data_IF_569229555259
#
_entry.id   IF_569229555259
#
_cell.length_a   1.000
_cell.length_b   1.000
_cell.length_c   1.000
_cell.angle_alpha   90.00
_cell.angle_beta   90.00
_cell.angle_gamma   90.00
#
_symmetry.space_group_name_H-M   'P 1'
#
loop_
_entity.id
_entity.type
_entity.pdbx_description
1 polymer ?
#
# COMPACT_ATOMS: atom_id res chain seq x y z
N UNK A 1 -22.94 11.27 0.20
CA UNK A 1 -22.69 11.21 1.39
C UNK A 1 -20.54 10.51 0.89
N UNK A 2 -19.93 10.78 1.90
CA UNK A 2 -18.56 10.46 2.07
C UNK A 2 -18.46 9.77 3.28
N UNK A 3 -18.35 8.19 3.18
CA UNK A 3 -17.73 7.31 4.33
C UNK A 3 -16.25 7.53 4.19
N UNK A 4 -15.98 7.60 5.25
CA UNK A 4 -14.65 6.74 5.59
C UNK A 4 -13.47 6.78 7.04
N UNK A 5 -12.73 7.32 6.84
CA UNK A 5 -11.69 7.57 8.25
C UNK A 5 -11.66 9.15 8.61
N UNK A 6 -11.01 9.15 9.20
CA UNK A 6 -11.01 10.41 9.66
C UNK A 6 -9.95 11.35 8.74
N UNK A 7 -8.79 10.76 8.53
CA UNK A 7 -7.71 11.03 7.68
C UNK A 7 -8.29 10.72 6.38
N UNK A 8 -8.45 11.54 5.33
CA UNK A 8 -8.22 11.42 3.53
C UNK A 8 -7.26 9.92 3.35
N UNK A 9 -6.01 9.73 3.47
CA UNK A 9 -5.60 8.54 3.31
C UNK A 9 -4.14 8.83 4.51
N UNK A 10 -4.11 7.75 5.48
CA UNK A 10 -2.64 7.61 6.22
C UNK A 10 -1.65 7.51 5.05
N UNK A 11 -1.68 6.53 4.54
CA UNK A 11 -0.39 6.48 3.41
C UNK A 11 -0.33 7.69 2.87
N UNK A 12 -1.09 8.46 2.35
CA UNK A 12 -0.81 10.20 1.80
C UNK A 12 0.42 10.58 3.03
N UNK A 13 -0.51 10.96 4.06
CA UNK A 13 -0.07 11.53 5.34
C UNK A 13 1.29 10.72 5.80
N UNK A 14 1.34 9.88 4.73
CA UNK A 14 3.14 9.43 5.80
C UNK A 14 3.94 10.01 4.33
N UNK A 15 3.80 10.54 3.34
CA UNK A 15 4.58 10.92 2.40
C UNK A 15 5.11 11.67 2.87
N UNK A 16 6.92 11.99 2.96
CA UNK A 16 7.49 13.07 3.13
C UNK A 16 7.78 14.28 2.40
N UNK A 17 7.77 14.14 0.93
CA UNK A 17 6.92 14.69 -0.36
C UNK A 17 6.75 14.23 -1.25
N UNK A 18 5.60 15.12 -2.48
CA UNK A 18 4.96 14.64 -3.26
C UNK A 18 5.44 15.69 -4.44
N UNK A 19 5.93 15.22 -5.31
CA UNK A 19 6.37 16.23 -6.51
C UNK A 19 5.45 15.96 -7.55
N UNK A 20 4.79 14.92 -7.91
CA UNK A 20 3.83 14.48 -8.85
C UNK A 20 2.11 15.04 -8.82
N UNK A 21 1.72 15.35 -7.77
CA UNK A 21 0.50 15.89 -7.63
C UNK A 21 0.38 17.29 -8.59
N UNK A 22 -0.68 17.45 -9.13
CA UNK A 22 -1.22 18.60 -9.93
C UNK A 22 -1.31 19.81 -9.48
N UNK A 23 -1.00 20.86 -9.61
CA UNK A 23 -0.94 22.24 -8.61
C UNK A 23 -0.54 22.34 -7.38
N UNK A 24 0.04 20.84 -6.92
CA UNK A 24 1.35 21.08 -5.82
C UNK A 24 2.74 20.51 -6.44
N UNK A 25 4.24 21.45 -6.94
CA UNK A 25 5.02 21.15 -7.58
C UNK A 25 5.80 20.15 -6.44
N UNK A 26 5.58 20.69 -5.10
CA UNK A 26 6.44 20.21 -3.75
C UNK A 26 4.99 20.36 -2.57
N UNK A 27 4.76 19.11 -2.36
CA UNK A 27 3.97 19.50 -1.22
C UNK A 27 3.99 17.92 -0.26
N UNK A 28 3.97 18.05 1.29
CA UNK A 28 3.79 16.95 2.00
C UNK A 28 2.97 16.56 2.02
N UNK A 29 2.78 15.36 2.48
CA UNK A 29 1.39 14.05 2.39
C UNK A 29 0.44 15.13 3.46
N UNK A 30 0.71 15.26 4.71
CA UNK A 30 -0.13 15.90 5.79
C UNK A 30 -0.70 17.23 4.72
N UNK A 31 0.41 18.01 4.64
CA UNK A 31 -0.37 19.31 4.26
C UNK A 31 -1.37 19.28 3.00
N UNK A 32 -0.90 17.73 2.42
CA UNK A 32 -1.92 17.73 0.88
C UNK A 32 -3.57 17.11 1.86
N UNK A 33 -3.18 16.54 2.47
CA UNK A 33 -4.32 16.11 2.84
C UNK A 33 -5.10 16.85 3.98
N UNK A 34 -4.01 17.93 4.62
CA UNK A 34 -5.33 19.43 4.60
C UNK A 34 -6.01 19.78 3.77
N UNK A 35 -5.10 20.50 2.58
CA UNK A 35 -5.48 20.90 1.33
C UNK A 35 -6.74 20.34 1.15
N UNK A 36 -7.08 18.88 0.84
CA UNK A 36 -8.49 18.19 0.75
C UNK A 36 -9.85 18.02 1.35
N UNK A 37 -8.89 18.39 2.95
CA UNK A 37 -10.16 18.51 4.09
C UNK A 37 -10.36 20.21 4.04
N UNK A 38 -9.75 20.81 3.61
CA UNK A 38 -10.01 22.51 3.43
C UNK A 38 -10.78 22.45 1.55
N UNK A 39 -10.78 21.59 1.34
CA UNK A 39 -12.02 21.73 0.10
C UNK A 39 -12.52 21.10 0.22
N UNK A 40 -13.21 19.89 0.98
CA UNK A 40 -14.46 19.52 1.23
C UNK A 40 -15.30 20.12 1.85
N UNK A 41 -14.52 21.26 3.07
CA UNK A 41 -15.53 21.82 4.19
C UNK A 41 -16.02 23.34 3.61
N UNK A 42 -15.07 23.45 2.27
CA UNK A 42 -15.33 24.67 1.17
C UNK A 42 -16.35 24.41 0.31
N UNK A 43 -16.75 23.19 -0.13
CA UNK A 43 -18.18 22.38 -0.66
C UNK A 43 -19.07 22.04 0.24
N UNK A 44 -19.34 22.00 1.65
CA UNK A 44 -19.49 21.51 2.64
C UNK A 44 -20.17 20.03 3.07
N UNK A 45 -18.93 19.19 2.25
CA UNK A 45 -18.83 17.93 1.95
C UNK A 45 -18.61 17.50 3.18
N UNK A 46 -19.07 16.86 4.15
CA UNK A 46 -18.50 16.13 5.64
C UNK A 46 -18.45 14.44 5.11
N UNK A 47 -17.23 14.45 6.16
CA UNK A 47 -16.42 12.66 5.93
C UNK A 47 -17.63 12.10 7.33
N UNK A 48 -18.49 11.39 6.86
CA UNK A 48 -18.75 10.46 7.71
C UNK A 48 -17.88 9.16 8.14
N UNK A 49 -17.40 9.04 9.48
CA UNK A 49 -16.63 8.13 10.31
C UNK A 49 -17.01 7.07 10.45
N UNK A 50 -17.16 6.39 8.74
CA UNK A 50 -18.14 5.10 9.32
C UNK A 50 -17.00 4.21 8.13
N UNK A 51 -16.89 2.84 8.92
CA UNK A 51 -16.53 1.70 7.79
C UNK A 51 -17.53 1.06 7.27
N UNK A 52 -17.74 0.77 5.69
CA UNK A 52 -18.21 0.32 5.06
C UNK A 52 -18.23 -1.25 5.33
N UNK A 53 -19.03 -2.20 5.88
CA UNK A 53 -18.73 -3.80 5.87
C UNK A 53 -18.95 -4.00 4.59
N UNK A 54 -20.14 -4.05 4.04
CA UNK A 54 -20.97 -4.76 2.77
C UNK A 54 -21.35 -3.71 1.86
N UNK A 55 -21.50 -4.17 0.85
CA UNK A 55 -22.25 -3.45 -0.38
C UNK A 55 -23.04 -4.21 -1.20
N UNK A 56 -24.35 -4.37 -0.87
CA UNK A 56 -25.23 -5.55 -1.73
C UNK A 56 -25.75 -4.31 -2.75
N UNK A 57 -25.65 -5.21 -4.09
CA UNK A 57 -26.47 -4.73 -5.42
C UNK A 57 -28.12 -5.35 -4.83
N UNK A 58 -29.19 -4.26 -4.80
CA UNK A 58 -30.36 -4.74 -4.82
C UNK A 58 -31.49 -4.37 -6.15
N UNK A 59 -30.51 -4.38 -7.02
CA UNK A 59 -31.18 -3.93 -8.29
C UNK A 59 -31.03 -2.89 -9.07
N UNK A 60 -32.17 -2.06 -8.10
CA UNK A 60 -31.52 -0.31 -9.16
C UNK A 60 -31.15 0.27 -8.14
N UNK A 61 -30.86 -0.05 -7.00
CA UNK A 61 -29.90 0.92 -6.21
C UNK A 61 -28.88 -0.29 -5.72
N UNK A 62 -28.24 0.13 -4.65
CA UNK A 62 -27.36 -0.05 -3.05
C UNK A 62 -27.55 0.16 -2.02
N UNK A 63 -27.31 -0.90 -0.74
CA UNK A 63 -27.53 -0.77 0.16
C UNK A 63 -26.05 -1.33 0.48
N UNK A 64 -25.53 -0.02 1.90
CA UNK A 64 -24.58 -0.08 2.32
C UNK A 64 -24.64 -0.17 3.60
N UNK A 65 -23.71 -1.21 4.95
CA UNK A 65 -23.72 -1.84 5.92
C UNK A 65 -22.56 -1.02 6.94
N UNK A 66 -22.70 -0.41 7.85
CA UNK A 66 -21.62 -0.38 9.21
C UNK A 66 -22.46 -0.57 9.92
N UNK A 67 -21.85 -1.87 10.65
CA UNK A 67 -22.45 -2.77 11.67
C UNK A 67 -23.82 -2.61 12.34
N UNK A 68 -24.61 -1.76 12.60
CA UNK A 68 -26.39 -1.85 12.61
C UNK A 68 -26.73 -0.49 11.80
N UNK A 69 -26.05 0.33 11.16
CA UNK A 69 -26.59 1.42 10.39
C UNK A 69 -26.16 0.78 8.95
N UNK A 70 -27.29 1.39 8.15
CA UNK A 70 -27.27 1.04 6.94
C UNK A 70 -27.85 2.54 5.88
N UNK A 71 -26.83 2.48 4.39
CA UNK A 71 -27.15 3.70 3.47
C UNK A 71 -28.03 2.94 2.31
N UNK A 72 -28.57 3.52 1.81
CA UNK A 72 -29.14 3.39 0.46
C UNK A 72 -28.26 4.15 -0.52
N UNK A 73 -28.25 3.90 -2.02
CA UNK A 73 -27.71 4.65 -2.82
C UNK A 73 -27.88 4.45 -4.31
N UNK A 74 -28.18 5.10 -5.12
CA UNK A 74 -28.21 4.42 -6.28
C UNK A 74 -26.73 4.04 -7.17
N UNK A 75 -25.87 4.59 -7.07
CA UNK A 75 -24.37 4.45 -6.96
C UNK A 75 -23.25 5.02 -6.31
N UNK A 76 -22.71 4.22 -6.30
CA UNK A 76 -21.63 3.72 -5.50
C UNK A 76 -20.06 3.93 -5.82
N UNK A 77 -19.22 5.09 -5.28
CA UNK A 77 -17.72 4.75 -5.85
C UNK A 77 -16.86 4.15 -4.98
N UNK A 78 -16.08 3.28 -4.88
CA UNK A 78 -15.30 2.79 -4.25
C UNK A 78 -13.61 3.37 -4.49
N UNK A 79 -13.52 3.96 -3.65
CA UNK A 79 -11.80 4.71 -3.39
C UNK A 79 -11.65 4.38 -2.07
N UNK A 80 -11.39 3.23 -1.75
CA UNK A 80 -11.17 2.55 -0.38
C UNK A 80 -9.25 2.11 -0.02
N UNK A 81 -8.59 2.76 -1.49
CA UNK A 81 -7.13 2.50 -1.32
C UNK A 81 -7.12 0.73 -1.48
N UNK A 82 -5.36 0.82 -0.36
CA UNK A 82 -5.19 -0.31 -0.59
C UNK A 82 -4.80 -0.64 0.98
N UNK A 83 -5.70 -2.21 1.19
CA UNK A 83 -5.20 -2.55 2.83
C UNK A 83 -4.02 -2.55 2.84
N UNK A 84 -3.05 -2.05 3.72
CA UNK A 84 -1.18 -2.26 4.24
C UNK A 84 -1.94 -3.47 5.62
N UNK A 85 -0.95 -4.19 5.25
CA UNK A 85 -0.67 -5.69 5.90
C UNK A 85 -0.07 -4.64 7.52
N UNK A 86 -0.31 -5.33 8.36
CA UNK A 86 0.24 -4.76 9.41
C UNK A 86 1.86 -4.70 9.10
N UNK A 87 2.36 -3.71 9.50
CA UNK A 87 4.22 -3.38 9.07
C UNK A 87 4.82 -4.18 9.84
N UNK A 88 5.72 -4.94 9.36
CA UNK A 88 6.59 -5.46 9.74
C UNK A 88 7.87 -4.49 10.79
N UNK A 89 8.20 -4.65 11.97
CA UNK A 89 9.02 -3.55 12.73
C UNK A 89 10.08 -3.11 12.00
N UNK A 90 10.32 -1.52 11.66
CA UNK A 90 11.36 -1.13 10.52
C UNK A 90 11.03 -0.70 9.44
N UNK A 91 9.76 -1.20 9.00
CA UNK A 91 9.63 -0.86 7.70
C UNK A 91 8.73 0.65 7.26
N UNK A 92 8.48 0.88 8.11
CA UNK A 92 7.96 2.46 7.76
C UNK A 92 9.05 3.14 8.14
N UNK A 93 9.83 3.28 8.70
CA UNK A 93 11.51 4.18 8.82
C UNK A 93 12.47 3.97 8.09
N UNK A 94 11.97 2.61 7.06
CA UNK A 94 12.94 2.56 5.80
C UNK A 94 12.45 2.51 4.45
N UNK A 95 10.94 3.48 4.50
CA UNK A 95 10.34 3.36 3.55
C UNK A 95 10.46 4.34 2.40
N UNK A 96 11.32 4.03 1.33
CA UNK A 96 11.98 5.46 0.99
C UNK A 96 13.46 5.10 0.92
N UNK A 97 13.83 4.36 1.40
CA UNK A 97 15.45 4.25 2.11
C UNK A 97 15.89 2.73 1.72
N UNK A 98 15.23 2.28 1.05
CA UNK A 98 15.45 0.60 0.86
C UNK A 98 14.54 -0.60 0.93
N UNK A 99 13.10 -0.10 1.64
CA UNK A 99 11.69 -0.27 1.62
C UNK A 99 11.31 0.57 0.33
N UNK A 100 10.31 -0.53 -0.48
CA UNK A 100 9.19 0.55 -1.90
C UNK A 100 7.72 -0.68 -1.55
N UNK A 101 6.76 -0.16 -1.19
CA UNK A 101 5.85 -1.18 -2.17
C UNK A 101 5.25 -0.89 -3.55
N UNK A 102 6.09 -0.47 -4.16
CA UNK A 102 6.01 -0.10 -5.94
C UNK A 102 7.47 -0.49 -6.35
N UNK A 103 7.20 -1.63 -7.15
CA UNK A 103 8.41 -2.47 -7.92
C UNK A 103 8.50 -1.65 -9.08
N UNK A 104 7.70 -0.69 -9.52
CA UNK A 104 7.82 -0.17 -11.24
C UNK A 104 7.94 1.09 -10.62
N UNK A 105 8.16 1.70 -9.17
CA UNK A 105 8.46 3.27 -8.87
C UNK A 105 9.44 3.74 -8.77
N UNK A 106 10.32 2.07 -7.90
CA UNK A 106 11.49 2.46 -7.47
C UNK A 106 12.61 1.42 -7.61
N UNK A 107 12.17 0.49 -8.92
CA UNK A 107 13.01 -1.16 -8.76
C UNK A 107 14.29 -0.24 -9.97
N UNK A 108 14.22 0.62 -10.57
CA UNK A 108 15.31 0.93 -11.65
C UNK A 108 16.62 1.61 -10.64
N UNK A 109 16.42 2.42 -9.32
CA UNK A 109 17.09 3.10 -8.13
C UNK A 109 17.82 1.92 -7.90
N UNK A 110 17.24 0.21 -7.71
CA UNK A 110 18.40 -0.52 -7.46
C UNK A 110 18.71 -1.51 -8.52
N UNK A 111 18.50 -1.50 -9.58
CA UNK A 111 19.73 -2.07 -10.71
C UNK A 111 20.74 -2.35 -10.66
N UNK A 112 20.87 -3.79 -11.04
CA UNK A 112 22.20 -4.38 -10.26
C UNK A 112 22.67 -4.47 -9.20
N UNK A 113 21.54 -4.28 -8.33
CA UNK A 113 21.53 -4.67 -6.64
C UNK A 113 20.55 -5.49 -6.50
N UNK A 114 21.06 -6.64 -5.30
CA UNK A 114 20.14 -7.62 -4.94
C UNK A 114 18.79 -7.20 -3.89
N UNK A 115 18.08 -7.53 -4.43
CA UNK A 115 16.56 -7.37 -4.07
C UNK A 115 15.66 -8.44 -3.63
N UNK A 116 15.14 -8.26 -2.35
CA UNK A 116 14.41 -8.88 -1.53
C UNK A 116 12.78 -8.18 -2.18
N UNK A 117 11.99 -9.55 -2.40
CA UNK A 117 10.69 -9.41 -2.24
C UNK A 117 10.01 -9.84 -1.74
N UNK A 118 8.79 -9.37 -1.39
CA UNK A 118 7.89 -9.96 0.27
C UNK A 118 6.73 -10.10 -0.67
N UNK A 119 6.10 -11.33 -1.38
CA UNK A 119 4.82 -11.47 -1.86
C UNK A 119 3.94 -11.77 -1.16
N UNK A 120 2.43 -10.86 -1.12
CA UNK A 120 1.37 -11.20 -0.18
C UNK A 120 0.24 -11.70 -1.09
N UNK A 121 0.38 -11.56 -2.48
CA UNK A 121 -0.44 -11.72 -3.70
C UNK A 121 -0.45 -12.03 -4.57
N UNK A 122 -1.08 -12.46 -6.04
CA UNK A 122 -0.89 -12.59 -7.02
C UNK A 122 -0.57 -11.79 -8.21
N UNK A 123 -0.87 -10.59 -7.57
CA UNK A 123 -0.21 -9.40 -8.66
C UNK A 123 1.47 -9.32 -8.27
N UNK A 124 2.18 -9.97 -7.07
CA UNK A 124 3.46 -9.65 -6.82
C UNK A 124 4.00 -10.70 -8.09
N UNK A 125 3.71 -11.35 -8.57
CA UNK A 125 4.81 -12.43 -10.37
C UNK A 125 4.70 -11.26 -11.27
N UNK A 126 3.91 -9.98 -11.50
CA UNK A 126 4.08 -8.79 -12.25
C UNK A 126 5.67 -8.21 -11.46
N UNK A 127 5.40 -7.80 -10.97
CA UNK A 127 6.20 -7.27 -9.92
C UNK A 127 7.92 -7.74 -9.72
N UNK A 128 7.56 -8.93 -9.17
CA UNK A 128 9.05 -9.79 -9.56
C UNK A 128 9.32 -10.25 -11.18
N UNK A 129 8.56 -10.39 -11.57
CA UNK A 129 9.27 -10.24 -13.22
C UNK A 129 9.70 -9.05 -13.40
N UNK A 130 9.28 -8.18 -13.28
CA UNK A 130 9.81 -6.71 -13.83
C UNK A 130 11.18 -6.67 -12.67
N UNK A 131 10.95 -6.83 -11.44
CA UNK A 131 12.64 -6.36 -10.95
C UNK A 131 13.58 -7.63 -11.06
N UNK A 132 13.16 -8.98 -11.79
CA UNK A 132 14.24 -10.00 -12.23
C UNK A 132 15.18 -9.61 -13.48
N UNK A 133 13.88 -9.02 -14.32
CA UNK A 133 15.15 -8.07 -15.34
C UNK A 133 15.82 -7.42 -15.08
N UNK A 134 15.81 -6.35 -13.86
CA UNK A 134 16.61 -5.04 -13.23
C UNK A 134 17.77 -5.76 -12.32
N UNK A 135 17.67 -6.87 -11.50
CA UNK A 135 18.22 -7.17 -10.14
C UNK A 135 17.89 -8.61 -10.07
N UNK A 136 19.71 -8.84 -8.98
CA UNK A 136 19.04 -10.30 -8.67
C UNK A 136 18.19 -10.34 -7.59
N UNK A 137 17.11 -11.45 -7.61
CA UNK A 137 16.04 -11.48 -6.80
C UNK A 137 15.55 -12.11 -5.91
N UNK A 138 15.29 -12.28 -4.53
CA UNK A 138 15.35 -13.54 -4.08
C UNK A 138 13.62 -12.90 -3.67
N UNK A 139 13.07 -14.22 -3.52
CA UNK A 139 11.62 -13.59 -3.35
C UNK A 139 11.33 -15.01 -1.90
N UNK A 140 10.38 -13.56 -1.12
CA UNK A 140 9.88 -14.57 0.68
C UNK A 140 8.31 -14.65 -0.40
N UNK A 141 7.92 -15.86 -0.23
CA UNK A 141 6.44 -16.27 -0.67
C UNK A 141 5.59 -15.87 0.70
N UNK A 142 4.67 -15.32 0.97
CA UNK A 142 4.28 -14.81 2.37
C UNK A 142 2.82 -15.73 2.27
N UNK A 143 2.62 -15.61 1.24
CA UNK A 143 0.88 -16.89 1.42
C UNK A 143 0.99 -17.78 0.30
N UNK A 144 0.50 -19.44 0.44
CA UNK A 144 0.35 -20.30 -0.31
C UNK A 144 -0.36 -20.49 -1.84
N UNK A 145 0.00 -20.75 -2.86
CA UNK A 145 -0.65 -20.18 -4.36
C UNK A 145 0.07 -18.93 -5.33
N UNK A 146 1.01 -18.15 -4.65
CA UNK A 146 1.55 -16.87 -4.95
C UNK A 146 2.58 -17.78 -6.30
N UNK A 147 2.64 -17.34 -7.55
CA UNK A 147 3.26 -17.70 -8.44
C UNK A 147 5.20 -17.05 -8.44
N UNK A 148 5.73 -17.50 -8.52
CA UNK A 148 7.34 -16.68 -8.31
C UNK A 148 7.66 -17.27 -9.83
N UNK A 149 8.23 -16.49 -10.60
CA UNK A 149 9.07 -16.43 -12.10
C UNK A 149 9.82 -17.99 -12.01
N UNK A 150 10.27 -18.33 -12.88
CA UNK A 150 11.10 -19.30 -13.20
C UNK A 150 12.35 -18.58 -12.96
N UNK A 151 13.43 -19.30 -12.21
CA UNK A 151 14.78 -18.46 -11.84
C UNK A 151 15.00 -17.89 -11.17
N UNK A 152 13.69 -17.12 -10.60
CA UNK A 152 13.95 -15.99 -9.27
C UNK A 152 14.11 -17.04 -7.87
N UNK A 153 15.21 -16.49 -7.08
CA UNK A 153 15.35 -17.66 -5.94
C UNK A 153 14.45 -17.21 -4.71
N UNK A 154 13.76 -18.61 -4.29
CA UNK A 154 12.29 -18.46 -3.48
C UNK A 154 12.65 -18.76 -1.91
N UNK A 155 12.39 -18.25 -0.93
CA UNK A 155 12.09 -18.48 0.35
C UNK A 155 10.83 -18.91 0.72
N UNK A 156 10.26 -20.05 1.46
CA UNK A 156 9.07 -20.13 1.82
C UNK A 156 9.03 -20.88 3.29
N UNK A 157 8.20 -20.46 4.12
CA UNK A 157 7.92 -20.83 5.61
C UNK A 157 8.55 -19.96 6.64
N UNK A 158 9.12 -18.85 5.91
CA UNK A 158 10.03 -17.96 7.09
C UNK A 158 8.74 -16.85 7.24
N UNK A 159 8.88 -16.41 8.27
CA UNK A 159 7.96 -15.18 9.03
C UNK A 159 9.13 -14.03 9.06
N UNK A 160 9.07 -12.66 8.59
CA UNK A 160 9.62 -11.48 8.42
C UNK A 160 9.28 -10.99 9.79
N UNK A 161 10.62 -10.86 10.68
CA UNK A 161 10.49 -10.15 12.32
C UNK A 161 10.72 -8.61 12.21
N UNK A 162 11.68 -8.06 11.72
CA UNK A 162 12.48 -7.05 11.37
C UNK A 162 12.94 -6.46 10.09
N UNK A 163 12.91 -5.16 10.18
CA UNK A 163 14.13 -4.70 8.81
C UNK A 163 14.88 -4.05 9.83
N UNK A 164 16.36 -4.30 9.32
CA UNK A 164 17.17 -3.27 10.36
C UNK A 164 18.08 -2.89 9.21
N UNK A 165 18.35 -1.60 8.89
CA UNK A 165 19.85 -1.03 8.50
C UNK A 165 21.06 -1.73 8.49
N UNK A 166 21.76 -2.28 8.02
CA UNK A 166 23.40 -2.48 8.61
C UNK A 166 24.14 -2.32 7.12
N UNK A 167 25.03 -1.66 7.63
CA UNK A 167 26.52 -0.97 6.29
C UNK A 167 26.12 -0.78 5.32
N UNK A 168 25.66 -1.19 3.99
CA UNK A 168 25.26 -0.89 2.67
C UNK A 168 23.99 -1.62 2.16
N UNK A 169 23.28 -2.13 3.52
CA UNK A 169 21.72 -2.36 3.10
C UNK A 169 21.01 -2.62 4.10
N UNK A 170 19.63 -3.34 3.74
CA UNK A 170 18.62 -3.23 4.74
C UNK A 170 18.96 -5.14 5.13
N UNK A 171 18.76 -5.39 5.90
CA UNK A 171 18.61 -6.78 6.57
C UNK A 171 17.48 -7.07 7.17
N UNK A 172 16.85 -7.93 6.57
CA UNK A 172 15.01 -8.66 7.31
C UNK A 172 15.63 -9.83 7.82
N UNK A 173 15.22 -9.88 9.48
CA UNK A 173 14.91 -10.50 10.02
C UNK A 173 14.33 -11.51 10.02
N UNK A 174 14.33 -12.95 10.39
CA UNK A 174 13.16 -13.90 10.10
C UNK A 174 13.35 -14.91 11.07
N UNK A 175 12.06 -15.54 11.72
CA UNK A 175 12.22 -16.09 12.84
C UNK A 175 12.86 -17.81 12.63
N UNK A 176 13.14 -17.94 11.13
CA UNK A 176 13.79 -19.33 10.54
C UNK A 176 15.36 -18.94 10.98
N UNK A 177 15.89 -19.78 10.99
CA UNK A 177 17.37 -20.10 10.77
C UNK A 177 18.21 -19.89 9.69
#
# INVERSE_FOLDING_TARGET
>A
VLLGAAEVSRKLESAQEIANYPGFPEIGGAALGEAFHRHLDALGIAVERKYVDHVYPMGDFYALTSGEEMWEARSVVLATGVTAFKPIEGEIELLGRGVSYCATCDGRLYKGRPVLALAYDEDAEEEIRYLSELSDVTCIVMKKGIRVPEGVKTVEGVKPRRFAQKDRGIVLETDGE
#
